data_IF_190830207642
#
_entry.id   IF_190830207642
#
_cell.length_a   1.000
_cell.length_b   1.000
_cell.length_c   1.000
_cell.angle_alpha   90.00
_cell.angle_beta   90.00
_cell.angle_gamma   90.00
#
_symmetry.space_group_name_H-M   'P 1'
#
loop_
_entity.id
_entity.type
_entity.pdbx_description
1 polymer ?
#
# COMPACT_ATOMS: atom_id res chain seq x y z
N UNK A 1 -12.57 -28.68 -4.33
CA UNK A 1 -11.44 -27.83 -3.44
C UNK A 1 -10.79 -26.87 -4.96
N UNK A 2 -10.84 -26.05 -4.51
CA UNK A 2 -10.51 -24.71 -5.34
C UNK A 2 -9.04 -24.27 -5.36
N UNK A 3 -8.50 -24.49 -5.57
CA UNK A 3 -6.79 -23.99 -5.23
C UNK A 3 -6.64 -22.61 -5.42
N UNK A 4 -7.03 -22.80 -4.06
CA UNK A 4 -6.88 -21.01 -3.37
C UNK A 4 -5.27 -20.28 -4.06
N UNK A 5 -5.46 -19.95 -5.46
CA UNK A 5 -4.04 -19.04 -5.79
C UNK A 5 -3.91 -18.04 -5.04
N UNK A 6 -2.98 -18.35 -4.06
CA UNK A 6 -1.99 -17.54 -3.44
C UNK A 6 -1.42 -16.56 -3.88
N UNK A 7 -1.93 -15.65 -4.77
CA UNK A 7 -0.84 -15.04 -5.54
C UNK A 7 -0.09 -14.09 -4.72
N UNK A 8 1.23 -13.96 -4.83
CA UNK A 8 2.33 -13.45 -3.85
C UNK A 8 1.63 -11.92 -4.32
N UNK A 9 1.86 -11.96 -2.69
CA UNK A 9 1.08 -9.94 -2.22
C UNK A 9 1.84 -9.40 -3.34
N UNK A 10 0.65 -8.53 -3.50
CA UNK A 10 1.12 -8.05 -4.67
C UNK A 10 1.83 -6.34 -4.00
N UNK A 11 3.07 -6.53 -4.18
CA UNK A 11 4.05 -5.51 -4.14
C UNK A 11 4.57 -4.55 -4.49
N UNK A 12 3.45 -3.29 -4.22
CA UNK A 12 4.00 -1.96 -4.92
C UNK A 12 4.99 -1.10 -4.42
N UNK A 13 5.65 -0.56 -5.41
CA UNK A 13 6.43 0.44 -5.26
C UNK A 13 6.26 1.94 -4.42
N UNK A 14 6.45 2.68 -3.80
CA UNK A 14 6.74 3.73 -3.38
C UNK A 14 5.41 4.61 -4.80
N UNK A 15 5.73 4.55 -6.14
CA UNK A 15 5.09 5.49 -7.29
C UNK A 15 3.84 4.88 -7.65
N UNK A 16 3.68 3.49 -7.18
CA UNK A 16 2.41 2.31 -7.82
C UNK A 16 1.69 2.95 -6.74
N UNK A 17 1.95 2.72 -5.00
CA UNK A 17 1.39 2.94 -4.09
C UNK A 17 0.76 4.24 -3.88
N UNK A 18 1.12 4.88 -4.52
CA UNK A 18 0.76 6.36 -4.44
C UNK A 18 -0.05 6.82 -5.68
N UNK A 19 0.08 6.32 -7.01
CA UNK A 19 -1.16 6.07 -8.07
C UNK A 19 -2.43 5.32 -7.32
N UNK A 20 -1.82 4.30 -6.85
CA UNK A 20 -3.14 3.35 -6.38
C UNK A 20 -4.01 4.21 -5.49
N UNK A 21 -3.30 5.01 -4.84
CA UNK A 21 -4.35 5.80 -3.32
C UNK A 21 -4.81 6.91 -3.75
N UNK A 22 -4.50 7.09 -5.42
CA UNK A 22 -4.45 8.71 -6.10
C UNK A 22 -4.34 9.84 -4.71
N UNK A 23 -2.77 9.75 -4.51
CA UNK A 23 -2.23 10.64 -3.37
C UNK A 23 -0.94 10.80 -4.12
N UNK A 24 -0.60 12.02 -3.42
CA UNK A 24 1.44 12.38 -3.35
C UNK A 24 1.85 11.41 -2.58
N UNK A 25 3.64 11.63 -3.76
CA UNK A 25 4.43 10.49 -3.13
C UNK A 25 5.14 10.79 -1.46
N UNK A 26 4.22 12.15 -1.40
CA UNK A 26 4.92 13.17 -0.01
C UNK A 26 3.90 11.89 0.96
N UNK A 27 2.71 12.13 0.80
CA UNK A 27 1.53 11.62 1.45
C UNK A 27 2.22 9.73 1.60
N UNK A 28 2.87 9.18 0.31
CA UNK A 28 3.10 7.70 0.86
C UNK A 28 4.08 7.75 1.92
N UNK A 29 4.92 9.02 1.96
CA UNK A 29 5.97 8.62 2.97
C UNK A 29 5.64 9.32 4.39
N UNK A 30 4.83 10.21 4.52
CA UNK A 30 3.97 10.51 5.61
C UNK A 30 3.24 9.24 6.44
N UNK A 31 1.97 8.83 5.72
CA UNK A 31 1.89 7.66 5.81
C UNK A 31 2.66 6.35 6.60
N UNK A 32 3.69 6.01 5.81
CA UNK A 32 4.76 5.35 6.39
C UNK A 32 5.70 5.57 7.55
N UNK A 33 5.73 6.75 7.61
CA UNK A 33 6.07 7.54 8.89
C UNK A 33 5.13 7.82 9.90
N UNK A 34 3.67 7.49 9.84
CA UNK A 34 3.23 7.06 10.95
C UNK A 34 2.52 6.09 11.35
N UNK A 35 3.01 4.85 10.49
CA UNK A 35 2.93 3.60 11.10
C UNK A 35 1.53 3.32 10.07
N UNK A 36 1.18 3.57 9.14
CA UNK A 36 -0.49 3.46 8.84
C UNK A 36 -0.08 2.49 7.36
N UNK A 37 1.25 3.05 6.91
CA UNK A 37 1.52 2.03 5.50
C UNK A 37 2.49 1.40 6.32
N UNK A 38 2.79 -0.12 5.94
CA UNK A 38 3.40 -1.06 6.56
C UNK A 38 5.00 -1.33 5.17
N UNK A 39 6.29 -0.83 5.21
CA UNK A 39 7.08 -1.09 4.53
C UNK A 39 7.64 -2.61 4.43
N UNK A 40 7.56 -3.11 3.11
CA UNK A 40 7.98 -4.83 2.74
C UNK A 40 9.35 -4.55 2.22
N UNK A 41 10.67 -5.05 2.72
CA UNK A 41 11.49 -5.01 1.95
C UNK A 41 13.11 -4.28 2.50
N UNK A 42 13.89 -4.23 2.30
CA UNK A 42 15.03 -3.35 2.88
C UNK A 42 15.04 -2.14 2.39
N UNK A 43 15.85 -1.12 2.94
CA UNK A 43 15.94 0.32 3.08
C UNK A 43 15.87 1.25 1.33
N UNK A 44 16.69 0.46 0.70
CA UNK A 44 17.08 0.76 -0.94
C UNK A 44 16.10 0.32 -1.81
N UNK A 45 14.82 -0.19 -1.62
CA UNK A 45 14.09 -0.58 -1.96
C UNK A 45 12.72 -1.38 -1.20
N UNK A 46 12.00 -0.49 -0.55
CA UNK A 46 10.68 -0.20 -0.10
C UNK A 46 9.31 -0.52 -0.82
N UNK A 47 8.28 -1.01 -0.64
CA UNK A 47 7.48 -1.92 -1.01
C UNK A 47 5.97 -2.16 -0.19
N UNK A 48 4.83 -1.99 -0.34
CA UNK A 48 4.02 -2.14 0.16
C UNK A 48 2.60 -2.80 -0.41
N UNK A 49 2.18 -3.76 0.78
CA UNK A 49 1.61 -4.59 0.47
C UNK A 49 0.05 -3.88 0.01
N UNK A 50 0.02 -4.83 -1.41
CA UNK A 50 -1.97 -4.40 -1.68
C UNK A 50 -2.72 -4.31 -0.74
N UNK A 51 -2.71 -5.20 0.42
CA UNK A 51 -3.83 -5.13 1.32
C UNK A 51 -3.68 -4.27 2.33
N UNK A 52 -2.63 -3.67 2.28
CA UNK A 52 -2.36 -2.61 3.68
C UNK A 52 -2.84 -1.50 3.08
N UNK A 53 -2.44 -0.98 1.38
CA UNK A 53 -3.04 -0.08 1.23
C UNK A 53 -4.91 -0.03 0.81
N UNK A 54 -5.30 -1.04 0.49
CA UNK A 54 -6.66 -1.62 0.08
C UNK A 54 -7.13 -1.30 2.15
N UNK A 55 -6.92 -1.56 2.45
CA UNK A 55 -7.02 -1.12 4.04
C UNK A 55 -7.30 0.21 4.54
N UNK A 56 -5.94 0.92 3.85
CA UNK A 56 -5.87 2.52 4.16
C UNK A 56 -7.30 2.92 3.16
N UNK A 57 -6.82 3.04 2.11
CA UNK A 57 -8.51 3.32 0.63
C UNK A 57 -9.41 2.81 1.36
N UNK A 58 -9.88 1.79 2.18
CA UNK A 58 -11.19 0.89 2.80
C UNK A 58 -11.68 2.15 4.04
N UNK A 59 -10.55 3.21 4.85
CA UNK A 59 -10.87 4.07 5.62
C UNK A 59 -10.74 5.32 5.50
N UNK A 60 -10.68 5.68 4.05
CA UNK A 60 -11.10 6.97 4.06
C UNK A 60 -11.89 7.44 3.64
N UNK A 61 -12.76 8.27 4.79
CA UNK A 61 -13.88 8.20 4.47
C UNK A 61 -14.50 8.72 2.73
N UNK A 62 -15.54 8.33 2.50
CA UNK A 62 -16.12 8.40 1.20
C UNK A 62 -16.50 9.77 1.09
N UNK A 63 -15.81 10.07 0.03
CA UNK A 63 -15.62 11.92 -0.16
C UNK A 63 -16.77 11.91 -1.02
N UNK A 64 -17.94 12.31 -0.10
CA UNK A 64 -19.27 12.39 -1.14
C UNK A 64 -19.15 14.33 -1.24
#
# INVERSE_FOLDING_TARGET
MNPRIEFAPALFTRELAAYYLSCSLRDIDDLRAKGELIPVGDTKRIKFRKEDLDRHAANLPERT
#
